data_IF_823576486256
#
_entry.id   IF_823576486256
#
_cell.length_a   1.000
_cell.length_b   1.000
_cell.length_c   1.000
_cell.angle_alpha   90.00
_cell.angle_beta   90.00
_cell.angle_gamma   90.00
#
_symmetry.space_group_name_H-M   'P 1'
#
loop_
_entity.id
_entity.type
_entity.pdbx_description
1 polymer ?
#
# COMPACT_ATOMS: atom_id res chain seq x y z
N UNK A 1 5.62 -10.24 20.72
CA UNK A 1 4.51 -9.99 20.15
C UNK A 1 3.08 -10.09 20.95
N UNK A 2 2.74 -8.46 20.71
CA UNK A 2 0.76 -8.79 20.89
C UNK A 2 0.28 -9.85 19.28
N UNK A 3 0.08 -11.14 20.12
CA UNK A 3 -0.95 -11.77 19.40
C UNK A 3 -2.25 -11.34 18.69
N UNK A 4 -3.06 -10.81 19.11
CA UNK A 4 -4.61 -10.29 19.31
C UNK A 4 -4.36 -8.83 18.29
N UNK A 5 -2.84 -8.10 18.58
CA UNK A 5 -2.53 -7.26 17.06
C UNK A 5 -2.21 -7.73 16.12
N UNK A 6 -1.59 -8.89 16.35
CA UNK A 6 -0.86 -9.87 15.51
C UNK A 6 -1.84 -10.20 14.12
N UNK A 7 -2.74 -10.30 14.65
CA UNK A 7 -4.45 -11.49 14.20
C UNK A 7 -5.22 -10.56 13.46
N UNK A 8 -5.05 -9.14 14.08
CA UNK A 8 -6.03 -7.52 13.59
C UNK A 8 -4.89 -7.74 12.33
N UNK A 9 -4.01 -7.11 12.26
CA UNK A 9 -2.93 -6.60 11.64
C UNK A 9 -3.04 -7.27 10.26
N UNK A 10 -3.29 -8.89 10.31
CA UNK A 10 -3.40 -9.74 9.34
C UNK A 10 -4.18 -9.51 8.61
N UNK A 11 -5.52 -9.76 9.20
CA UNK A 11 -6.95 -9.11 8.31
C UNK A 11 -6.65 -8.23 7.78
N UNK A 12 -6.31 -7.01 8.41
CA UNK A 12 -6.13 -5.81 7.67
C UNK A 12 -5.50 -5.56 6.21
N UNK A 13 -3.77 -6.36 6.60
CA UNK A 13 -3.14 -6.14 5.58
C UNK A 13 -3.79 -6.98 4.19
N UNK A 14 -4.43 -8.69 4.60
CA UNK A 14 -5.05 -9.35 3.52
C UNK A 14 -6.18 -8.43 2.87
N UNK A 15 -7.15 -7.39 3.89
CA UNK A 15 -7.80 -6.67 3.53
C UNK A 15 -7.62 -5.79 2.16
N UNK A 16 -6.39 -4.85 2.53
CA UNK A 16 -5.85 -3.92 2.00
C UNK A 16 -4.78 -4.47 0.47
N UNK A 17 -4.31 -5.01 0.49
CA UNK A 17 -3.00 -5.61 0.03
C UNK A 17 -3.16 -7.07 -1.19
N UNK A 18 -4.86 -7.38 -0.87
CA UNK A 18 -5.06 -9.06 -1.13
C UNK A 18 -4.74 -10.21 -0.78
N UNK A 19 -5.49 -10.89 -0.58
CA UNK A 19 -5.02 -12.56 0.03
C UNK A 19 -4.30 -13.10 -0.70
N UNK A 20 -3.94 -12.90 -1.64
CA UNK A 20 -3.02 -14.14 -2.33
C UNK A 20 -1.57 -13.25 -2.40
N UNK A 21 -1.93 -12.05 -2.24
CA UNK A 21 -0.03 -11.31 -2.64
C UNK A 21 0.16 -11.43 -0.97
N UNK A 22 -0.65 -11.54 0.23
CA UNK A 22 -0.29 -11.93 1.36
C UNK A 22 0.48 -13.04 1.68
N UNK A 23 -0.68 -14.12 1.49
CA UNK A 23 -0.30 -15.81 1.74
C UNK A 23 1.02 -15.29 1.03
N UNK A 24 1.55 -15.34 -0.29
CA UNK A 24 2.67 -15.44 -1.14
C UNK A 24 3.55 -14.83 -0.33
N UNK A 25 3.64 -13.88 0.09
CA UNK A 25 4.54 -13.11 0.85
C UNK A 25 5.08 -13.70 2.63
N UNK A 26 3.59 -14.13 3.27
CA UNK A 26 4.03 -15.01 4.42
C UNK A 26 4.80 -16.81 4.04
N UNK A 27 4.37 -17.34 3.03
CA UNK A 27 4.73 -18.42 2.42
C UNK A 27 6.42 -18.30 2.34
N UNK A 28 6.83 -17.53 1.54
CA UNK A 28 8.15 -17.05 0.95
C UNK A 28 8.99 -17.06 2.30
N UNK A 29 8.55 -16.12 3.40
CA UNK A 29 9.23 -15.89 4.68
C UNK A 29 10.09 -17.40 4.74
N UNK A 30 11.43 -16.98 5.64
CA UNK A 30 12.50 -17.63 6.22
C UNK A 30 12.50 -17.47 7.46
N UNK A 31 13.62 -17.90 7.83
CA UNK A 31 14.56 -17.83 8.95
C UNK A 31 15.00 -16.30 9.26
N UNK A 32 15.59 -15.56 7.76
CA UNK A 32 16.04 -14.37 8.28
C UNK A 32 14.75 -13.43 8.28
N UNK A 33 13.41 -13.65 7.30
CA UNK A 33 12.77 -11.88 7.53
C UNK A 33 11.70 -12.66 8.18
N UNK A 34 11.24 -13.70 8.27
CA UNK A 34 10.03 -14.01 9.35
C UNK A 34 9.94 -12.92 10.28
N UNK A 35 11.02 -12.68 11.34
CA UNK A 35 10.96 -11.56 12.30
C UNK A 35 10.45 -10.30 11.82
N UNK A 36 10.46 -9.83 10.29
CA UNK A 36 10.60 -8.33 10.03
C UNK A 36 9.25 -8.58 9.41
N UNK A 37 8.79 -10.04 9.08
CA UNK A 37 7.36 -10.38 8.45
C UNK A 37 6.02 -10.08 9.77
N UNK A 38 6.65 -10.61 10.92
CA UNK A 38 5.74 -10.48 12.03
C UNK A 38 5.49 -8.88 12.23
N UNK A 39 6.87 -8.08 12.43
CA UNK A 39 6.78 -6.86 13.10
C UNK A 39 6.02 -6.13 12.32
N UNK A 40 6.29 -5.95 10.85
CA UNK A 40 4.94 -5.31 9.82
C UNK A 40 4.06 -5.59 10.07
N UNK A 41 3.16 -6.86 9.95
CA UNK A 41 1.67 -7.56 10.82
C UNK A 41 1.61 -7.01 11.83
N UNK A 42 1.93 -6.82 12.97
CA UNK A 42 1.84 -6.19 13.96
C UNK A 42 1.38 -4.83 13.96
N UNK A 43 2.77 -3.99 13.70
CA UNK A 43 2.71 -2.74 14.14
C UNK A 43 2.36 -2.02 12.93
N UNK A 44 2.61 -2.27 11.82
CA UNK A 44 2.05 -1.58 10.70
C UNK A 44 0.58 -1.61 10.41
N UNK A 45 0.50 -2.92 9.88
CA UNK A 45 -0.89 -3.32 9.75
C UNK A 45 -2.03 -3.23 11.20
N UNK A 46 -1.21 -4.02 12.16
CA UNK A 46 -1.98 -3.93 13.78
C UNK A 46 -1.95 -2.66 14.04
N UNK A 47 -1.02 -2.15 14.60
CA UNK A 47 -1.15 -1.39 15.44
C UNK A 47 -1.33 -0.08 14.81
N UNK A 48 -0.85 0.57 13.48
CA UNK A 48 -1.27 1.63 13.05
C UNK A 48 -2.69 1.53 12.19
N UNK A 49 -2.71 0.98 11.21
CA UNK A 49 -3.44 0.43 9.88
C UNK A 49 -4.81 0.23 10.94
N UNK A 50 -4.78 -0.76 12.22
CA UNK A 50 -6.04 -1.17 13.02
C UNK A 50 -6.68 0.27 13.56
N UNK A 51 -5.93 1.20 13.73
CA UNK A 51 -6.36 2.82 14.38
C UNK A 51 -7.66 3.21 13.60
N UNK A 52 -8.71 3.43 14.11
CA UNK A 52 -10.42 3.67 13.62
C UNK A 52 -10.18 5.67 13.70
N UNK A 53 -9.03 6.17 13.49
CA UNK A 53 -8.95 7.63 13.84
C UNK A 53 -8.55 8.49 12.35
N UNK A 54 -8.47 7.13 11.45
CA UNK A 54 -8.55 7.59 9.79
C UNK A 54 -8.64 6.46 9.46
N UNK A 55 -10.05 7.01 7.90
CA UNK A 55 -10.33 5.89 7.63
C UNK A 55 -8.88 5.10 6.74
N UNK A 56 -9.56 3.77 6.01
CA UNK A 56 -8.63 3.50 4.97
C UNK A 56 -8.32 3.79 4.20
N UNK A 57 -9.21 4.39 3.18
CA UNK A 57 -8.96 5.51 2.00
C UNK A 57 -8.01 6.28 2.51
N UNK A 58 -8.17 6.96 3.72
CA UNK A 58 -7.14 8.27 4.05
C UNK A 58 -6.06 7.79 3.66
N UNK A 59 -5.77 6.30 4.67
CA UNK A 59 -4.14 5.51 4.89
C UNK A 59 -3.51 5.52 3.54
N UNK A 60 -4.39 4.97 2.68
CA UNK A 60 -4.41 4.93 1.47
C UNK A 60 -3.54 5.65 0.42
N UNK A 61 -4.11 6.83 0.32
CA UNK A 61 -3.91 8.08 0.07
C UNK A 61 -2.59 8.71 0.53
N UNK A 62 -2.61 8.77 1.67
CA UNK A 62 -1.20 9.18 2.28
C UNK A 62 0.30 8.37 1.52
N UNK A 63 -0.38 6.93 1.81
CA UNK A 63 0.88 6.29 1.48
C UNK A 63 1.23 6.05 0.14
N UNK A 64 0.23 6.86 -1.38
CA UNK A 64 0.42 6.61 -2.43
C UNK A 64 1.42 7.96 -2.08
N UNK A 65 1.35 8.98 -2.12
CA UNK A 65 2.19 10.22 -1.81
C UNK A 65 3.41 9.83 -0.62
N UNK A 66 3.85 9.09 -0.19
CA UNK A 66 5.14 9.41 0.24
C UNK A 66 5.47 7.97 -0.29
N UNK A 67 5.05 7.11 -0.75
CA UNK A 67 5.96 5.89 -1.43
C UNK A 67 6.31 6.29 -2.55
N UNK A 68 5.47 7.34 -3.41
CA UNK A 68 6.07 8.57 -4.62
C UNK A 68 7.57 8.50 -4.30
N UNK A 69 7.71 9.71 -3.44
CA UNK A 69 8.66 10.27 -2.86
C UNK A 69 10.00 9.15 -2.97
N UNK A 70 9.39 8.35 -2.15
CA UNK A 70 10.41 7.74 -1.61
C UNK A 70 10.93 6.95 -2.74
N UNK A 71 10.56 6.60 -3.94
CA UNK A 71 10.75 5.99 -4.97
C UNK A 71 11.12 4.50 -4.71
N UNK A 72 9.72 3.97 -4.30
CA UNK A 72 9.69 2.61 -4.12
C UNK A 72 8.60 2.26 -5.17
N UNK A 73 8.82 1.69 -6.52
CA UNK A 73 7.67 1.11 -7.58
C UNK A 73 7.08 0.13 -7.63
N UNK A 74 7.86 -0.97 -6.69
CA UNK A 74 7.12 -2.24 -6.53
C UNK A 74 5.93 -1.94 -5.75
N UNK A 75 6.58 -1.07 -4.37
CA UNK A 75 5.36 -0.76 -3.14
C UNK A 75 4.67 0.09 -3.71
N UNK A 76 4.95 1.19 -4.97
CA UNK A 76 3.25 2.23 -5.23
C UNK A 76 2.52 1.11 -5.80
N UNK A 77 3.03 0.40 -6.66
CA UNK A 77 1.91 -1.03 -7.42
C UNK A 77 1.03 -1.19 -6.25
N UNK A 78 1.52 -2.35 -5.55
CA UNK A 78 1.01 -2.98 -4.09
C UNK A 78 -0.22 -1.60 -3.90
N UNK A 79 0.04 -0.80 -3.42
CA UNK A 79 -0.66 0.40 -2.65
C UNK A 79 -1.27 0.90 -3.55
N UNK A 80 -0.89 1.20 -5.04
CA UNK A 80 -2.40 1.86 -5.99
C UNK A 80 -3.57 0.67 -5.79
N UNK A 81 -3.08 -0.57 -5.97
CA UNK A 81 -3.93 -1.58 -6.00
C UNK A 81 -4.56 -1.60 -4.61
N UNK A 82 -4.07 -1.30 -3.56
CA UNK A 82 -4.75 -1.10 -2.49
C UNK A 82 -6.01 0.28 -1.99
N UNK A 83 -5.51 1.38 -2.63
CA UNK A 83 -6.15 1.77 -2.80
C UNK A 83 -7.04 2.29 -3.25
N UNK A 84 -7.23 1.38 -4.29
CA UNK A 84 -8.64 1.24 -5.86
C UNK A 84 -9.29 0.47 -4.11
N UNK A 85 -9.12 -1.17 -3.40
CA UNK A 85 -10.01 -1.61 -2.96
C UNK A 85 -10.76 -0.85 -1.76
N UNK A 86 -9.25 0.17 -1.02
CA UNK A 86 -10.22 1.06 -0.40
C UNK A 86 -10.87 2.08 -0.55
N UNK A 87 -11.33 2.07 -1.67
CA UNK A 87 -12.37 3.20 -2.49
C UNK A 87 -11.60 5.01 -3.04
N UNK A 88 -10.50 4.67 -3.42
CA UNK A 88 -9.61 5.80 -3.48
C UNK A 88 -9.38 5.32 -5.19
N UNK A 89 -10.21 6.64 -5.58
CA UNK A 89 -10.75 6.76 -7.60
C UNK A 89 -9.43 6.99 -8.59
N UNK A 90 -9.33 6.39 -9.85
CA UNK A 90 -8.75 6.87 -10.22
C UNK A 90 -8.52 8.32 -10.43
N UNK A 91 -9.42 9.35 -10.31
CA UNK A 91 -9.11 10.79 -10.25
C UNK A 91 -8.83 11.52 -9.06
N UNK A 92 -9.16 10.65 -8.30
CA UNK A 92 -8.35 11.11 -6.67
C UNK A 92 -6.78 10.62 -6.71
N UNK A 93 -6.27 9.69 -7.55
CA UNK A 93 -4.77 8.75 -7.38
C UNK A 93 -4.16 10.15 -8.03
N UNK A 94 -4.76 10.58 -9.37
CA UNK A 94 -4.80 11.52 -10.17
C UNK A 94 -4.04 13.04 -9.81
N UNK A 95 -5.35 13.58 -8.41
CA UNK A 95 -5.08 14.60 -7.90
C UNK A 95 -3.60 14.23 -6.75
N UNK A 96 -3.50 13.56 -6.16
CA UNK A 96 -2.39 12.83 -4.98
C UNK A 96 -1.30 12.98 -6.05
N UNK A 97 -1.07 12.12 -7.62
CA UNK A 97 0.55 12.06 -7.93
C UNK A 97 0.56 13.69 -8.73
N UNK A 98 -0.55 14.86 -8.92
CA UNK A 98 -0.27 15.91 -9.45
C UNK A 98 0.43 17.01 -7.98
N UNK A 99 -0.44 16.80 -7.45
CA UNK A 99 0.54 17.27 -5.70
C UNK A 99 1.81 16.75 -5.54
N UNK A 100 2.10 15.53 -5.42
CA UNK A 100 2.95 14.93 -5.36
C UNK A 100 4.57 15.84 -6.43
N UNK A 101 4.11 15.47 -7.79
CA UNK A 101 4.66 16.64 -8.63
C UNK A 101 5.34 17.70 -8.67
N UNK A 102 4.70 18.52 -7.46
CA UNK A 102 4.47 20.34 -7.27
C UNK A 102 5.79 20.42 -6.06
N UNK A 103 5.13 18.93 -4.98
CA UNK A 103 5.74 19.58 -3.47
C UNK A 103 7.23 18.79 -3.45
N UNK A 104 7.33 17.77 -4.50
CA UNK A 104 8.38 17.26 -4.76
C UNK A 104 9.43 16.81 -5.65
N UNK A 105 9.09 17.17 -6.41
CA UNK A 105 9.09 17.52 -7.92
C UNK A 105 8.72 16.63 -9.46
N UNK A 106 9.04 17.18 -10.10
CA UNK A 106 8.30 16.69 -11.53
C UNK A 106 8.52 15.29 -11.98
N UNK A 107 9.59 14.85 -11.61
CA UNK A 107 10.29 13.29 -12.34
C UNK A 107 9.49 12.02 -11.00
N UNK A 108 9.58 12.41 -10.27
CA UNK A 108 8.45 11.79 -8.89
C UNK A 108 6.89 11.55 -9.43
N UNK A 109 6.49 12.59 -10.27
CA UNK A 109 5.40 12.67 -10.57
C UNK A 109 4.90 11.88 -11.93
N UNK A 110 6.50 12.27 -12.73
CA UNK A 110 6.28 11.28 -14.04
C UNK A 110 6.32 9.51 -13.86
N UNK A 111 7.26 9.63 -13.07
CA UNK A 111 7.34 7.89 -12.62
C UNK A 111 5.99 7.09 -11.84
N UNK A 112 5.41 7.82 -11.16
CA UNK A 112 4.20 7.64 -10.12
C UNK A 112 3.02 7.72 -11.52
N UNK A 113 2.74 8.97 -12.01
CA UNK A 113 1.58 8.40 -13.46
C UNK A 113 2.05 7.11 -14.24
N UNK A 114 3.14 6.55 -14.60
CA UNK A 114 4.07 5.82 -15.49
C UNK A 114 2.87 4.59 -14.88
N UNK A 115 3.74 4.40 -13.31
CA UNK A 115 3.36 3.06 -12.89
C UNK A 115 1.61 3.22 -13.01
N UNK A 116 1.03 4.37 -12.29
CA UNK A 116 -0.33 3.69 -12.10
C UNK A 116 -1.17 3.51 -13.23
N UNK A 117 -0.38 4.02 -14.48
CA UNK A 117 -1.40 3.59 -15.47
C UNK A 117 -1.11 2.12 -16.08
N UNK A 118 0.26 1.50 -15.72
CA UNK A 118 0.73 0.08 -15.70
C UNK A 118 -0.03 -0.60 -14.82
N UNK A 119 -0.70 -0.05 -13.86
CA UNK A 119 -1.60 -0.95 -12.88
C UNK A 119 -2.67 -1.06 -13.61
N UNK A 120 -3.52 0.10 -14.08
CA UNK A 120 -4.56 0.18 -14.25
C UNK A 120 -5.17 -0.14 -15.56
N UNK A 121 -4.10 -0.53 -16.34
CA UNK A 121 -3.89 -1.63 -17.91
C UNK A 121 -3.93 -2.91 -17.02
N UNK A 122 -3.35 -3.53 -16.50
CA UNK A 122 -3.40 -4.52 -16.03
C UNK A 122 -4.90 -5.21 -15.04
N UNK A 123 -5.34 -3.91 -14.63
CA UNK A 123 -6.40 -4.48 -13.68
C UNK A 123 -8.39 -4.41 -15.02
N UNK A 124 -7.82 -3.83 -15.96
CA UNK A 124 -8.76 -3.89 -16.68
C UNK A 124 -8.73 -4.83 -17.98
N UNK A 125 -7.37 -5.80 -17.63
CA UNK A 125 -7.42 -7.10 -18.50
C UNK A 125 -7.96 -8.03 -17.96
N UNK A 126 -7.89 -7.94 -16.70
CA UNK A 126 -7.94 -9.06 -15.96
C UNK A 126 -9.66 -9.08 -14.94
#
# INVERSE_FOLDING_TARGET
MDQKTHDKGLEIRKAVLGEAYVANALKNADDFNKPFQELVTEYCWGAVWGREQLPRKTRSMLNLAMISILNRPHELRVHIKGALVNGVTKDEIREIFMQVAIYAGVPAGVDSFRIAREVFAELDKG
#
